data_IF_238363763043
#
_entry.id   IF_238363763043
#
_cell.length_a   1.000
_cell.length_b   1.000
_cell.length_c   1.000
_cell.angle_alpha   90.00
_cell.angle_beta   90.00
_cell.angle_gamma   90.00
#
_symmetry.space_group_name_H-M   'P 1'
#
loop_
_entity.id
_entity.type
_entity.pdbx_description
1 polymer ?
#
# COMPACT_ATOMS: atom_id res chain seq x y z
N UNK A 1 60.42 68.76 31.40
CA UNK A 1 60.58 67.78 31.13
C UNK A 1 59.95 67.03 30.64
N UNK A 2 60.49 65.53 29.89
CA UNK A 2 59.86 64.72 29.13
C UNK A 2 58.87 65.14 28.06
N UNK A 3 60.23 64.95 26.77
CA UNK A 3 59.54 64.78 25.07
C UNK A 3 59.05 63.57 25.12
N UNK A 4 58.10 62.91 24.79
CA UNK A 4 57.51 61.78 24.06
C UNK A 4 57.28 61.84 22.84
N UNK A 5 58.42 61.14 22.24
CA UNK A 5 58.49 60.91 20.72
C UNK A 5 58.01 60.50 20.34
N UNK A 6 56.93 60.82 19.28
CA UNK A 6 56.05 59.68 18.41
C UNK A 6 56.63 59.06 17.48
N UNK A 7 56.93 57.49 17.50
CA UNK A 7 57.00 56.73 16.18
C UNK A 7 55.64 56.75 15.16
N UNK A 8 56.26 56.91 13.97
CA UNK A 8 55.50 56.80 13.14
C UNK A 8 55.77 55.20 12.55
N UNK A 9 54.74 54.43 12.48
CA UNK A 9 54.86 53.14 11.76
C UNK A 9 54.02 53.36 10.22
N UNK A 10 55.05 53.55 9.55
CA UNK A 10 54.58 53.36 7.86
C UNK A 10 53.82 51.64 7.97
N UNK A 11 52.62 51.69 7.56
CA UNK A 11 51.88 50.25 7.43
C UNK A 11 51.97 50.72 5.57
N UNK A 12 52.85 50.28 5.14
CA UNK A 12 52.76 49.31 3.88
C UNK A 12 51.36 48.99 2.95
N UNK A 13 50.85 49.29 2.27
CA UNK A 13 49.41 49.29 2.43
C UNK A 13 49.33 47.86 0.61
N UNK A 14 50.92 47.12 0.51
CA UNK A 14 50.83 46.35 -0.86
C UNK A 14 50.31 45.06 -0.56
N UNK A 15 49.94 44.65 1.02
CA UNK A 15 49.84 43.10 1.13
C UNK A 15 48.45 42.68 1.20
N UNK A 16 47.32 43.31 1.26
CA UNK A 16 46.16 43.34 1.40
C UNK A 16 45.24 43.23 -0.40
N UNK A 17 45.79 42.80 -1.29
CA UNK A 17 45.49 42.87 -2.58
C UNK A 17 45.64 41.16 -2.98
N UNK A 18 46.56 40.74 -2.52
CA UNK A 18 46.84 39.33 -2.93
C UNK A 18 45.83 38.39 -1.80
N UNK A 19 45.70 38.40 -0.47
CA UNK A 19 44.41 37.90 -0.37
C UNK A 19 43.44 37.81 -0.41
N UNK A 20 42.48 38.81 -1.35
CA UNK A 20 41.24 38.46 -1.17
C UNK A 20 40.82 37.32 -2.81
N UNK A 21 41.94 37.43 -3.34
CA UNK A 21 41.52 36.55 -4.61
C UNK A 21 41.32 35.37 -4.37
N UNK A 22 42.44 34.55 -3.19
CA UNK A 22 42.27 33.13 -2.64
C UNK A 22 41.13 32.83 -2.27
N UNK A 23 40.17 34.00 -1.57
CA UNK A 23 38.96 33.29 -0.99
C UNK A 23 37.62 33.42 -1.81
N UNK A 24 37.51 34.08 -3.44
CA UNK A 24 36.68 34.30 -3.86
C UNK A 24 37.13 33.22 -4.73
N UNK A 25 38.15 32.41 -5.12
CA UNK A 25 38.23 31.03 -5.33
C UNK A 25 38.05 29.87 -4.54
N UNK A 26 38.30 30.03 -3.26
CA UNK A 26 37.50 29.02 -2.51
C UNK A 26 36.48 29.05 -2.04
N UNK A 27 35.68 29.97 -1.98
CA UNK A 27 33.90 30.14 -2.37
C UNK A 27 33.68 29.56 -3.62
N UNK A 28 33.82 30.13 -4.71
CA UNK A 28 33.58 29.16 -5.90
C UNK A 28 33.77 28.18 -6.31
N UNK A 29 34.99 27.30 -5.45
CA UNK A 29 34.76 25.81 -5.64
C UNK A 29 34.26 25.33 -4.43
N UNK A 30 33.98 25.91 -2.99
CA UNK A 30 32.80 25.18 -2.63
C UNK A 30 31.27 25.36 -2.91
N UNK A 31 31.19 26.33 -3.45
CA UNK A 31 29.87 26.69 -4.12
C UNK A 31 29.48 25.35 -5.30
N UNK A 32 30.45 25.30 -6.22
CA UNK A 32 30.87 24.42 -7.44
C UNK A 32 30.61 22.57 -6.98
N UNK A 33 31.29 22.37 -5.60
CA UNK A 33 31.36 21.34 -4.56
C UNK A 33 29.78 21.26 -4.61
N UNK A 34 29.12 21.78 -3.91
CA UNK A 34 27.75 22.03 -3.26
C UNK A 34 26.79 21.71 -4.58
N UNK A 35 27.01 22.54 -5.23
CA UNK A 35 25.70 22.22 -6.90
C UNK A 35 26.19 20.89 -6.88
N UNK A 36 27.50 19.82 -7.27
CA UNK A 36 27.24 19.03 -7.65
C UNK A 36 26.28 17.86 -6.72
N UNK A 37 27.13 17.85 -5.17
CA UNK A 37 26.60 17.33 -4.21
C UNK A 37 24.73 17.37 -4.40
N UNK A 38 24.57 18.74 -4.81
CA UNK A 38 22.89 18.55 -4.62
C UNK A 38 22.07 17.81 -5.88
N UNK A 39 23.04 18.10 -6.79
CA UNK A 39 22.60 17.32 -8.58
C UNK A 39 22.42 15.94 -8.16
N UNK A 40 23.71 15.05 -7.44
CA UNK A 40 23.94 14.12 -7.29
C UNK A 40 22.99 12.95 -6.28
N UNK A 41 22.55 14.24 -5.47
CA UNK A 41 21.32 13.59 -4.27
C UNK A 41 20.14 13.90 -4.64
N UNK A 42 19.80 14.61 -5.89
CA UNK A 42 18.19 14.98 -6.70
C UNK A 42 18.29 13.78 -7.35
N UNK A 43 19.51 13.37 -8.14
CA UNK A 43 19.08 12.33 -9.70
C UNK A 43 19.06 10.90 -8.70
N UNK A 44 19.55 10.92 -7.49
CA UNK A 44 19.86 10.05 -6.29
C UNK A 44 18.08 9.38 -6.03
N UNK A 45 17.37 10.90 -5.70
CA UNK A 45 16.10 10.49 -5.04
C UNK A 45 15.38 10.66 -6.39
N UNK A 46 15.81 10.55 -7.53
CA UNK A 46 14.61 10.27 -9.09
C UNK A 46 14.94 8.57 -9.48
N UNK A 47 16.24 8.32 -9.35
CA UNK A 47 16.22 7.04 -9.69
C UNK A 47 15.43 6.13 -8.74
N UNK A 48 15.70 6.24 -6.86
CA UNK A 48 14.59 5.71 -6.01
C UNK A 48 13.31 5.62 -6.34
N UNK A 49 12.79 6.46 -6.78
CA UNK A 49 11.13 6.91 -6.91
C UNK A 49 10.86 6.31 -8.35
N UNK A 50 11.88 6.16 -9.45
CA UNK A 50 11.76 5.11 -10.44
C UNK A 50 11.84 4.26 -10.34
N UNK A 51 12.89 3.84 -9.73
CA UNK A 51 12.68 2.18 -9.20
C UNK A 51 11.43 1.55 -8.39
N UNK A 52 11.23 2.34 -7.86
CA UNK A 52 9.75 1.80 -6.29
C UNK A 52 8.43 1.79 -7.63
N UNK A 53 8.35 2.53 -8.43
CA UNK A 53 7.31 2.72 -9.46
C UNK A 53 7.11 1.48 -10.09
N UNK A 54 8.75 1.09 -10.67
CA UNK A 54 9.03 -0.13 -11.81
C UNK A 54 8.60 -1.39 -10.80
N UNK A 55 8.88 -1.51 -9.01
CA UNK A 55 8.35 -2.35 -8.74
C UNK A 55 7.65 -2.44 -8.58
N UNK A 56 6.55 -1.65 -7.75
CA UNK A 56 4.99 -1.70 -7.84
C UNK A 56 4.31 -1.97 -9.48
N UNK A 57 4.92 -1.59 -10.05
CA UNK A 57 3.98 -1.75 -11.83
C UNK A 57 4.36 -3.30 -12.05
N UNK A 58 5.68 -3.95 -11.91
CA UNK A 58 5.59 -5.23 -11.90
C UNK A 58 4.72 -6.15 -10.87
N UNK A 59 4.76 -5.71 -9.54
CA UNK A 59 4.24 -6.29 -8.49
C UNK A 59 2.24 -6.46 -9.05
N UNK A 60 1.92 -5.49 -9.58
CA UNK A 60 0.61 -5.35 -10.06
C UNK A 60 0.36 -6.19 -11.22
N UNK A 61 1.30 -6.17 -11.99
CA UNK A 61 1.08 -7.19 -13.33
C UNK A 61 1.50 -8.77 -13.26
N UNK A 62 2.22 -9.26 -12.12
CA UNK A 62 2.21 -10.33 -11.63
C UNK A 62 0.76 -10.92 -11.11
N UNK A 63 0.21 -9.86 -10.35
CA UNK A 63 -1.24 -9.81 -9.65
C UNK A 63 -2.34 -10.32 -10.66
N UNK A 64 -2.11 -9.44 -11.77
CA UNK A 64 -3.18 -9.23 -12.71
C UNK A 64 -2.78 -11.15 -13.48
N UNK A 65 -1.81 -10.77 -13.85
CA UNK A 65 -1.39 -12.18 -14.65
C UNK A 65 -2.18 -13.41 -13.76
N UNK A 66 -1.62 -13.67 -12.10
CA UNK A 66 -2.24 -14.84 -11.57
C UNK A 66 -3.77 -14.86 -11.75
N UNK A 67 -4.39 -13.49 -11.75
CA UNK A 67 -5.70 -13.18 -11.66
C UNK A 67 -6.30 -14.32 -13.07
N UNK A 68 -5.61 -14.03 -14.55
CA UNK A 68 -6.21 -14.02 -15.57
C UNK A 68 -6.10 -15.22 -15.44
N UNK A 69 -5.06 -16.00 -14.88
CA UNK A 69 -4.66 -17.41 -15.54
C UNK A 69 -6.08 -18.12 -14.49
N UNK A 70 -6.06 -17.60 -13.18
CA UNK A 70 -6.97 -18.48 -12.77
C UNK A 70 -8.42 -18.46 -13.04
N UNK A 71 -8.64 -17.40 -13.71
CA UNK A 71 -10.13 -17.01 -14.29
C UNK A 71 -10.28 -17.82 -15.50
N UNK A 72 -9.37 -18.94 -16.12
CA UNK A 72 -9.61 -19.50 -17.29
C UNK A 72 -10.28 -19.08 -18.74
N UNK A 73 -10.28 -17.52 -18.96
CA UNK A 73 -11.23 -17.00 -19.57
C UNK A 73 -10.80 -17.55 -21.15
N UNK A 74 -12.24 -17.44 -21.96
CA UNK A 74 -12.37 -17.89 -23.25
C UNK A 74 -11.96 -16.80 -24.02
N UNK A 75 -11.95 -16.76 -25.35
CA UNK A 75 -11.34 -15.12 -26.29
C UNK A 75 -12.31 -14.42 -25.65
N UNK A 76 -13.48 -14.62 -26.19
CA UNK A 76 -14.67 -13.82 -25.71
C UNK A 76 -14.73 -12.54 -24.72
N UNK A 77 -14.34 -13.47 -23.52
CA UNK A 77 -14.61 -13.18 -22.06
C UNK A 77 -13.31 -12.13 -21.88
N UNK A 78 -11.64 -12.80 -22.60
CA UNK A 78 -10.63 -11.67 -22.55
C UNK A 78 -11.08 -10.38 -23.33
N UNK A 79 -12.06 -10.32 -24.52
CA UNK A 79 -11.98 -9.04 -25.19
C UNK A 79 -12.73 -8.20 -24.46
N UNK A 80 -14.18 -8.86 -24.17
CA UNK A 80 -15.21 -8.58 -23.19
C UNK A 80 -13.83 -7.50 -21.79
N UNK A 81 -13.68 -8.29 -21.52
CA UNK A 81 -12.82 -7.44 -20.14
C UNK A 81 -11.82 -6.50 -20.91
N UNK A 82 -11.32 -6.57 -22.31
CA UNK A 82 -10.11 -5.69 -22.87
C UNK A 82 -11.12 -4.58 -22.70
N UNK A 83 -11.80 -4.44 -23.83
CA UNK A 83 -12.84 -3.39 -24.03
C UNK A 83 -13.71 -2.52 -22.76
N UNK A 84 -14.09 -3.30 -21.38
CA UNK A 84 -14.09 -2.59 -20.66
C UNK A 84 -13.42 -2.08 -20.36
N UNK A 85 -12.05 -2.68 -19.76
CA UNK A 85 -10.75 -1.65 -19.38
C UNK A 85 -10.20 -0.54 -19.94
N UNK A 86 -10.22 -0.89 -21.57
CA UNK A 86 -10.22 0.67 -22.09
C UNK A 86 -11.29 1.46 -21.93
N UNK A 87 -12.56 1.40 -22.13
CA UNK A 87 -13.80 2.07 -21.52
C UNK A 87 -13.71 2.63 -19.89
N UNK A 88 -12.96 1.74 -18.92
CA UNK A 88 -13.12 2.55 -17.86
C UNK A 88 -11.65 3.25 -17.85
N UNK A 89 -10.86 3.06 -18.68
CA UNK A 89 -9.63 4.38 -18.32
C UNK A 89 -9.88 5.30 -19.01
N UNK A 90 -10.84 5.67 -20.14
CA UNK A 90 -11.51 6.59 -20.55
C UNK A 90 -12.19 7.14 -19.99
N UNK A 91 -13.22 6.47 -19.39
CA UNK A 91 -14.21 7.33 -18.25
C UNK A 91 -13.12 8.06 -16.99
N UNK A 92 -12.35 7.66 -16.92
CA UNK A 92 -11.21 7.76 -16.00
C UNK A 92 -10.46 9.34 -16.32
N UNK A 93 -9.74 9.11 -17.37
CA UNK A 93 -9.26 10.24 -18.11
C UNK A 93 -10.29 11.55 -18.27
N UNK A 94 -11.53 11.12 -18.76
CA UNK A 94 -12.26 12.43 -19.03
C UNK A 94 -12.78 12.66 -17.87
N UNK A 95 -12.93 12.04 -16.93
CA UNK A 95 -13.46 12.78 -15.32
C UNK A 95 -12.35 13.65 -15.07
N UNK A 96 -11.10 13.14 -15.21
CA UNK A 96 -9.75 13.78 -14.79
C UNK A 96 -9.76 15.31 -15.52
N UNK A 97 -9.96 15.12 -16.75
CA UNK A 97 -9.48 16.24 -17.66
C UNK A 97 -10.74 17.58 -17.22
N UNK A 98 -11.87 16.66 -16.99
CA UNK A 98 -13.66 17.82 -16.40
C UNK A 98 -13.11 18.45 -15.11
N UNK A 99 -11.82 17.83 -14.03
CA UNK A 99 -11.38 18.22 -12.86
C UNK A 99 -10.35 19.14 -13.44
N UNK A 100 -9.42 19.15 -14.21
CA UNK A 100 -7.95 20.30 -14.86
C UNK A 100 -8.93 21.05 -15.12
N UNK A 101 -9.77 20.78 -15.56
CA UNK A 101 -10.12 22.69 -16.32
C UNK A 101 -10.82 23.66 -15.67
N UNK A 102 -11.29 22.78 -14.03
CA UNK A 102 -12.05 23.43 -13.07
C UNK A 102 -10.88 24.25 -12.15
N UNK A 103 -10.06 25.44 -12.50
CA UNK A 103 -9.46 25.88 -11.97
C UNK A 103 -9.87 26.70 -10.19
N UNK A 104 -11.40 26.78 -10.02
CA UNK A 104 -12.12 27.36 -8.91
C UNK A 104 -11.81 25.61 -8.01
N UNK A 105 -11.81 24.39 -8.12
CA UNK A 105 -10.92 23.36 -7.57
C UNK A 105 -10.01 23.31 -6.59
N UNK A 106 -8.80 23.74 -7.39
CA UNK A 106 -7.50 24.16 -6.83
C UNK A 106 -7.42 25.23 -6.40
N UNK A 107 -7.92 26.27 -6.51
CA UNK A 107 -8.01 27.63 -5.71
C UNK A 107 -8.80 26.84 -4.41
N UNK A 108 -10.11 27.00 -4.67
CA UNK A 108 -11.04 26.11 -3.19
C UNK A 108 -9.85 25.33 -1.98
N UNK A 109 -9.00 24.38 -2.46
CA UNK A 109 -8.42 23.75 -1.68
C UNK A 109 -7.07 24.24 -1.44
N UNK A 110 -6.51 24.94 -2.08
CA UNK A 110 -5.34 25.92 -1.88
C UNK A 110 -6.13 26.79 -0.78
N UNK A 111 -7.18 27.94 -0.75
CA UNK A 111 -7.64 28.80 0.58
C UNK A 111 -8.03 27.47 1.67
N UNK A 112 -8.35 26.63 1.55
CA UNK A 112 -8.46 26.33 2.91
C UNK A 112 -6.90 25.37 3.59
N UNK A 113 -6.09 25.25 2.27
CA UNK A 113 -4.75 24.73 3.14
C UNK A 113 -4.07 26.07 3.43
N UNK A 114 -4.09 27.71 2.94
CA UNK A 114 -3.57 28.52 3.66
C UNK A 114 -4.00 28.24 4.86
N UNK A 115 -5.37 28.38 4.77
CA UNK A 115 -5.54 28.68 6.33
C UNK A 115 -5.42 27.66 7.47
N UNK A 116 -5.63 26.78 7.20
CA UNK A 116 -4.27 25.27 7.48
C UNK A 116 -3.03 25.74 8.47
N UNK A 117 -2.49 25.99 7.60
CA UNK A 117 -0.82 26.32 7.20
C UNK A 117 -1.08 27.44 8.33
N UNK A 118 -2.07 28.44 8.90
CA UNK A 118 -1.97 29.40 9.93
C UNK A 118 -1.95 28.96 11.25
N UNK A 119 -2.86 27.39 11.73
CA UNK A 119 -3.07 26.54 12.88
C UNK A 119 -4.30 26.93 12.97
N UNK A 120 -5.18 27.55 12.22
CA UNK A 120 -6.50 28.01 12.48
C UNK A 120 -7.32 26.82 12.81
N UNK A 121 -8.05 26.64 13.59
CA UNK A 121 -9.18 25.37 14.15
C UNK A 121 -10.59 25.69 13.69
N UNK A 122 -10.64 26.96 12.86
CA UNK A 122 -12.06 27.95 12.05
C UNK A 122 -11.77 28.08 10.43
N UNK A 123 -11.85 27.80 9.71
CA UNK A 123 -12.23 27.93 8.35
C UNK A 123 -13.33 29.01 8.39
N UNK A 124 -12.93 30.63 7.59
CA UNK A 124 -13.83 31.54 7.52
C UNK A 124 -15.13 30.93 6.49
N UNK A 125 -16.37 31.34 7.12
CA UNK A 125 -17.29 31.26 6.04
C UNK A 125 -17.35 30.93 5.02
N UNK A 126 -16.64 32.20 4.09
CA UNK A 126 -16.43 32.34 2.86
C UNK A 126 -15.85 31.22 1.74
N UNK A 127 -14.82 31.01 2.30
CA UNK A 127 -14.13 30.32 2.27
C UNK A 127 -14.50 28.60 2.40
N UNK A 128 -15.33 28.68 3.65
CA UNK A 128 -15.94 26.86 3.70
C UNK A 128 -16.78 26.90 2.52
N UNK A 129 -17.65 28.09 2.46
CA UNK A 129 -18.84 27.81 1.54
C UNK A 129 -18.47 27.66 0.26
N UNK A 130 -17.28 28.38 -0.29
CA UNK A 130 -16.58 27.90 -1.28
C UNK A 130 -16.31 26.84 -1.50
N UNK A 131 -15.80 25.71 -0.67
CA UNK A 131 -15.09 24.41 -0.96
C UNK A 131 -16.57 23.49 -0.43
N UNK A 132 -17.19 24.09 0.08
CA UNK A 132 -18.02 23.00 0.12
C UNK A 132 -19.24 22.65 -1.46
N UNK A 133 -18.96 24.00 -2.29
CA UNK A 133 -19.55 23.95 -2.96
C UNK A 133 -18.60 23.29 -4.52
N UNK A 134 -17.63 23.24 -4.65
CA UNK A 134 -16.29 23.34 -5.07
C UNK A 134 -16.94 21.47 -4.75
N UNK A 135 -16.39 21.15 -3.57
CA UNK A 135 -16.32 19.41 -3.23
C UNK A 135 -17.82 18.94 -3.24
N UNK A 136 -18.70 19.47 -3.24
CA UNK A 136 -20.22 18.67 -3.79
C UNK A 136 -19.86 18.33 -5.58
N UNK A 137 -19.66 19.50 -6.23
CA UNK A 137 -19.12 19.13 -7.58
C UNK A 137 -18.77 18.01 -7.36
N UNK A 138 -17.32 17.90 -7.28
CA UNK A 138 -15.93 16.79 -7.39
C UNK A 138 -16.57 15.50 -7.27
N UNK A 139 -17.77 15.66 -6.28
CA UNK A 139 -18.33 14.17 -5.44
C UNK A 139 -19.57 13.73 -6.53
N UNK A 140 -20.19 14.92 -7.48
CA UNK A 140 -20.88 14.12 -8.15
C UNK A 140 -20.20 13.72 -9.73
N UNK A 141 -19.11 14.73 -9.61
CA UNK A 141 -18.44 13.78 -11.00
C UNK A 141 -17.91 12.20 -10.58
N UNK A 142 -17.58 12.06 -9.03
CA UNK A 142 -17.01 10.65 -9.02
C UNK A 142 -18.01 10.03 -8.45
N UNK A 143 -18.84 10.55 -8.02
CA UNK A 143 -20.09 9.45 -8.26
C UNK A 143 -21.05 8.64 -9.62
N UNK A 144 -20.70 9.70 -10.50
CA UNK A 144 -21.09 9.41 -12.10
C UNK A 144 -19.50 8.39 -12.40
N UNK A 145 -18.49 8.78 -12.31
CA UNK A 145 -17.41 7.64 -12.59
C UNK A 145 -17.85 6.44 -11.99
N UNK A 146 -17.85 6.03 -10.25
CA UNK A 146 -18.28 4.89 -9.78
C UNK A 146 -19.23 4.25 -10.44
N UNK A 147 -20.62 5.10 -10.65
CA UNK A 147 -21.77 4.52 -11.43
C UNK A 147 -21.54 3.68 -12.93
N UNK A 148 -20.93 4.45 -13.68
CA UNK A 148 -20.43 3.92 -15.05
C UNK A 148 -19.33 2.76 -14.62
N UNK A 149 -18.64 2.47 -13.50
CA UNK A 149 -17.12 1.78 -13.41
C UNK A 149 -18.33 0.25 -13.06
N UNK A 150 -19.28 0.56 -12.33
CA UNK A 150 -20.15 -0.28 -11.47
C UNK A 150 -20.91 -1.16 -12.60
N UNK A 151 -21.54 -0.39 -13.62
CA UNK A 151 -22.56 -0.84 -14.74
C UNK A 151 -21.38 -1.61 -15.49
N UNK A 152 -20.11 -1.41 -15.75
CA UNK A 152 -19.23 -2.33 -16.82
C UNK A 152 -19.20 -3.67 -15.96
N UNK A 153 -18.54 -3.58 -14.05
CA UNK A 153 -18.16 -4.37 -13.46
C UNK A 153 -19.72 -5.22 -13.48
N UNK A 154 -20.98 -5.41 -13.42
CA UNK A 154 -21.95 -5.82 -13.57
C UNK A 154 -22.04 -6.72 -14.92
N UNK A 155 -21.99 -5.77 -15.72
CA UNK A 155 -21.86 -6.66 -17.41
C UNK A 155 -20.57 -8.31 -17.44
N UNK A 156 -19.58 -7.46 -16.75
CA UNK A 156 -18.56 -8.63 -16.79
C UNK A 156 -19.15 -9.90 -16.05
N UNK A 157 -19.24 -9.85 -14.86
CA UNK A 157 -19.81 -10.54 -13.73
C UNK A 157 -20.80 -11.51 -14.41
N UNK A 158 -22.01 -10.79 -14.83
CA UNK A 158 -22.73 -11.64 -15.91
C UNK A 158 -22.66 -12.99 -16.70
N UNK A 159 -21.36 -12.16 -17.68
CA UNK A 159 -21.07 -12.63 -18.30
C UNK A 159 -19.46 -14.30 -17.84
N UNK A 160 -19.77 -14.10 -16.65
CA UNK A 160 -18.69 -14.70 -15.98
C UNK A 160 -19.44 -16.37 -15.27
N UNK A 161 -18.93 -17.15 -15.47
CA UNK A 161 -19.22 -18.31 -15.18
C UNK A 161 -19.49 -18.79 -13.68
N UNK A 162 -20.34 -19.57 -12.90
CA UNK A 162 -20.17 -19.80 -11.26
C UNK A 162 -18.28 -20.13 -11.15
N UNK A 163 -17.73 -20.79 -11.60
CA UNK A 163 -16.87 -21.06 -11.14
C UNK A 163 -15.55 -19.68 -11.22
N UNK A 164 -16.05 -19.22 -11.83
CA UNK A 164 -15.13 -17.95 -12.52
C UNK A 164 -15.22 -16.49 -11.03
N UNK A 165 -16.78 -16.57 -11.01
CA UNK A 165 -17.25 -15.41 -9.93
C UNK A 165 -16.47 -16.07 -8.42
N UNK A 166 -16.72 -17.37 -8.27
CA UNK A 166 -16.17 -17.94 -7.06
C UNK A 166 -14.61 -17.57 -6.53
N UNK A 167 -13.84 -17.70 -8.26
CA UNK A 167 -12.25 -17.53 -8.43
C UNK A 167 -12.31 -16.03 -7.47
N UNK A 168 -13.13 -14.84 -8.27
CA UNK A 168 -13.20 -13.72 -7.83
C UNK A 168 -12.93 -13.11 -6.32
N UNK A 169 -14.00 -13.71 -5.81
CA UNK A 169 -15.04 -14.00 -4.56
C UNK A 169 -13.52 -14.11 -3.62
N UNK A 170 -12.67 -15.44 -4.16
CA UNK A 170 -11.81 -15.68 -3.25
C UNK A 170 -10.27 -14.80 -3.30
N UNK A 171 -9.95 -14.67 -4.52
CA UNK A 171 -8.73 -14.03 -4.92
C UNK A 171 -7.87 -12.98 -3.96
N UNK A 172 -7.07 -13.36 -3.38
CA UNK A 172 -6.53 -13.22 -2.63
C UNK A 172 -4.99 -12.65 -3.67
N UNK A 173 -4.73 -11.03 -3.83
CA UNK A 173 -3.85 -10.84 -4.58
C UNK A 173 -1.98 -11.17 -4.21
N UNK A 174 -1.16 -11.63 -4.91
CA UNK A 174 0.18 -12.77 -4.30
C UNK A 174 0.80 -12.29 -5.75
N UNK A 175 2.04 -12.35 -5.25
CA UNK A 175 3.26 -11.92 -6.28
C UNK A 175 3.96 -13.50 -6.23
N UNK A 176 3.77 -14.38 -5.63
CA UNK A 176 3.70 -16.36 -5.44
C UNK A 176 2.84 -16.83 -5.76
N UNK A 177 2.42 -17.63 -6.34
CA UNK A 177 0.90 -18.29 -6.41
C UNK A 177 1.73 -19.53 -5.35
N UNK A 178 0.51 -20.49 -4.52
CA UNK A 178 0.63 -21.22 -3.79
C UNK A 178 0.98 -22.71 -4.27
N UNK A 179 2.12 -23.34 -3.87
CA UNK A 179 3.21 -24.09 -4.75
C UNK A 179 2.14 -25.30 -4.86
N UNK A 180 0.99 -26.15 -4.03
CA UNK A 180 -0.08 -26.51 -3.97
C UNK A 180 -1.31 -26.82 -4.03
N UNK A 181 -1.98 -25.66 -3.72
CA UNK A 181 -3.08 -25.04 -3.72
C UNK A 181 -3.88 -24.73 -4.66
N UNK A 182 -3.97 -25.19 -5.75
CA UNK A 182 -5.07 -24.96 -6.80
C UNK A 182 -5.94 -25.95 -7.37
N UNK A 183 -6.70 -25.95 -6.12
CA UNK A 183 -8.54 -26.27 -6.48
C UNK A 183 -9.13 -25.61 -5.28
N UNK A 184 -10.28 -25.25 -6.08
CA UNK A 184 -10.64 -24.64 -5.20
C UNK A 184 -11.86 -25.60 -4.48
N UNK A 185 -12.19 -25.33 -3.29
CA UNK A 185 -13.24 -25.82 -2.22
C UNK A 185 -11.78 -26.42 -1.16
N UNK A 186 -10.52 -25.92 -1.23
CA UNK A 186 -9.84 -26.22 0.05
C UNK A 186 -9.77 -25.74 1.24
N UNK A 187 -10.06 -25.95 2.14
CA UNK A 187 -10.31 -25.29 3.86
C UNK A 187 -9.06 -24.27 3.90
N UNK A 188 -9.33 -23.32 4.38
CA UNK A 188 -8.50 -22.03 4.78
C UNK A 188 -6.84 -23.02 5.31
N UNK A 189 -6.03 -22.58 5.41
CA UNK A 189 -4.58 -22.99 5.74
C UNK A 189 -4.27 -22.32 7.14
N UNK A 190 -4.37 -23.02 8.13
CA UNK A 190 -3.90 -23.36 9.76
C UNK A 190 -3.13 -24.35 10.22
N UNK A 191 -2.45 -24.54 9.08
CA UNK A 191 -0.94 -25.41 9.66
C UNK A 191 0.02 -24.73 10.22
N UNK A 192 -0.01 -23.54 10.03
CA UNK A 192 1.47 -22.62 10.25
C UNK A 192 0.76 -22.06 11.91
N UNK A 193 -0.36 -21.91 12.31
CA UNK A 193 -1.20 -22.23 13.97
C UNK A 193 -0.70 -23.37 14.52
N UNK A 194 -1.52 -24.70 14.06
CA UNK A 194 -1.60 -25.56 14.61
C UNK A 194 -0.29 -26.08 14.89
N UNK A 195 0.89 -26.03 14.45
CA UNK A 195 2.23 -26.19 14.72
C UNK A 195 2.57 -25.10 15.82
N UNK A 196 2.49 -24.25 15.68
CA UNK A 196 2.57 -23.55 17.12
C UNK A 196 1.68 -24.28 18.51
N UNK A 197 0.54 -24.20 18.23
CA UNK A 197 -0.30 -25.16 19.36
C UNK A 197 0.54 -26.44 19.78
N UNK A 198 0.93 -27.37 18.75
CA UNK A 198 1.55 -28.32 19.37
C UNK A 198 2.89 -28.19 19.57
N UNK A 199 3.67 -26.92 19.28
CA UNK A 199 4.81 -26.64 20.42
C UNK A 199 4.67 -25.72 21.50
N UNK A 200 3.65 -25.29 22.10
CA UNK A 200 3.34 -25.37 22.94
C UNK A 200 2.50 -26.49 24.57
N UNK A 201 1.76 -27.76 23.87
CA UNK A 201 1.78 -28.69 24.48
C UNK A 201 2.90 -29.06 24.95
N UNK A 202 3.97 -29.51 23.36
CA UNK A 202 4.91 -30.78 24.26
C UNK A 202 5.80 -29.51 25.08
N UNK A 203 5.80 -28.32 25.34
CA UNK A 203 6.68 -27.63 25.65
C UNK A 203 6.39 -28.21 27.39
N UNK A 204 8.01 -28.14 27.57
CA UNK A 204 8.02 -28.19 29.40
C UNK A 204 7.13 -27.63 30.50
N UNK A 205 6.72 -27.72 31.40
CA UNK A 205 5.84 -27.01 32.31
C UNK A 205 6.93 -25.52 32.75
N UNK A 206 8.01 -25.49 33.02
CA UNK A 206 8.42 -24.31 33.94
C UNK A 206 9.03 -23.60 32.73
N UNK A 207 9.47 -24.28 31.41
CA UNK A 207 9.43 -23.02 30.20
C UNK A 207 8.33 -22.34 29.54
N UNK A 208 6.97 -23.27 29.79
CA UNK A 208 5.73 -22.90 29.37
C UNK A 208 5.35 -21.53 30.21
N UNK A 209 5.25 -21.49 31.74
CA UNK A 209 4.97 -20.63 32.76
C UNK A 209 6.22 -19.35 32.41
N UNK A 210 7.78 -19.65 32.29
CA UNK A 210 8.50 -18.18 32.02
C UNK A 210 7.68 -17.75 31.49
N UNK A 211 7.58 -18.46 29.80
CA UNK A 211 7.55 -17.66 27.88
C UNK A 211 5.94 -17.55 28.01
N UNK A 212 4.90 -18.17 28.39
CA UNK A 212 3.82 -18.32 28.20
C UNK A 212 3.44 -16.51 27.81
N UNK A 213 3.69 -15.43 28.48
CA UNK A 213 3.50 -14.03 28.56
C UNK A 213 3.83 -13.45 27.03
N UNK A 214 5.68 -14.08 27.12
CA UNK A 214 6.41 -13.35 25.77
C UNK A 214 5.91 -14.07 24.37
N UNK A 215 5.16 -15.61 24.51
CA UNK A 215 4.63 -16.02 23.31
C UNK A 215 3.18 -15.39 22.97
N UNK A 216 2.22 -14.75 23.78
CA UNK A 216 1.41 -14.03 23.11
C UNK A 216 1.38 -12.95 22.54
N UNK A 217 2.51 -12.10 23.27
CA UNK A 217 3.23 -10.66 23.08
C UNK A 217 3.95 -10.49 21.92
N UNK A 218 4.97 -11.69 21.64
CA UNK A 218 5.12 -11.51 20.16
C UNK A 218 4.32 -12.39 19.39
N UNK A 219 3.17 -13.12 19.50
CA UNK A 219 2.16 -12.87 18.28
C UNK A 219 1.62 -11.53 17.93
N UNK A 220 1.22 -10.83 19.31
CA UNK A 220 0.71 -9.58 18.86
C UNK A 220 1.33 -8.82 17.85
N UNK A 221 2.55 -8.71 18.40
CA UNK A 221 3.74 -7.41 17.76
C UNK A 221 4.08 -7.63 16.09
N UNK A 222 3.72 -9.40 15.93
CA UNK A 222 3.96 -9.97 14.73
C UNK A 222 2.88 -9.32 13.97
N UNK A 223 1.43 -9.55 14.68
CA UNK A 223 0.66 -9.26 13.63
C UNK A 223 0.67 -7.48 13.43
N UNK A 224 0.75 -7.05 14.62
CA UNK A 224 0.92 -5.27 14.01
C UNK A 224 1.55 -4.89 13.00
N UNK A 225 2.51 -5.60 12.41
CA UNK A 225 3.51 -5.31 11.67
C UNK A 225 2.64 -5.40 10.50
N UNK A 226 1.20 -6.28 10.15
CA UNK A 226 0.70 -6.37 8.65
C UNK A 226 -0.45 -5.08 8.75
N UNK A 227 -0.83 -4.21 9.76
CA UNK A 227 -1.49 -3.62 9.70
C UNK A 227 -1.23 -1.94 10.05
N UNK A 228 -1.75 -1.03 9.35
CA UNK A 228 -1.77 0.05 9.30
C UNK A 228 -1.50 0.63 10.43
N UNK A 229 -0.42 1.70 10.51
CA UNK A 229 -0.16 2.78 11.60
C UNK A 229 -1.46 3.24 12.61
N UNK A 230 -2.27 3.25 12.03
CA UNK A 230 -3.68 3.94 12.46
C UNK A 230 -4.26 2.90 12.78
N UNK A 231 -4.22 1.47 13.16
CA UNK A 231 -5.37 0.45 13.49
C UNK A 231 -5.12 0.32 14.85
N UNK A 232 -5.95 0.23 16.08
CA UNK A 232 -6.38 0.75 17.34
C UNK A 232 -6.53 -1.16 17.64
N UNK A 233 -5.50 -1.60 18.22
CA UNK A 233 -5.15 -2.45 18.91
C UNK A 233 -5.68 -2.88 20.28
N UNK A 234 -6.80 -3.63 20.79
CA UNK A 234 -7.11 -3.73 22.32
C UNK A 234 -6.17 -4.83 22.61
N UNK A 235 -4.44 -4.36 22.87
CA UNK A 235 -3.80 -5.56 22.82
C UNK A 235 -4.11 -6.19 24.35
N UNK A 236 -4.92 -5.36 25.23
CA UNK A 236 -4.97 -6.05 26.80
C UNK A 236 -6.36 -7.67 26.32
N UNK A 237 -6.80 -7.37 26.13
CA UNK A 237 -8.42 -8.35 25.80
C UNK A 237 -7.33 -9.01 24.42
N UNK A 238 -7.13 -9.17 23.62
CA UNK A 238 -5.96 -9.68 22.77
C UNK A 238 -5.44 -10.73 23.55
N UNK A 239 -4.44 -9.87 24.56
CA UNK A 239 -3.22 -10.61 24.85
C UNK A 239 -4.39 -11.84 25.82
N UNK A 240 -5.17 -11.45 26.63
CA UNK A 240 -6.00 -12.21 27.29
C UNK A 240 -7.08 -13.47 26.72
N UNK A 241 -7.20 -13.16 25.66
CA UNK A 241 -7.44 -14.18 24.78
C UNK A 241 -6.31 -14.91 23.84
N UNK A 242 -5.69 -14.81 23.44
CA UNK A 242 -4.35 -15.75 23.40
C UNK A 242 -3.68 -16.65 24.57
N UNK A 243 -3.68 -15.94 25.61
CA UNK A 243 -3.36 -16.69 27.32
C UNK A 243 -4.44 -17.78 27.14
N UNK A 244 -5.37 -17.65 27.19
CA UNK A 244 -6.49 -18.68 27.26
C UNK A 244 -6.53 -19.50 26.61
N UNK A 245 -6.61 -19.35 25.42
CA UNK A 245 -6.05 -20.51 24.00
C UNK A 245 -4.99 -21.03 24.42
N UNK A 246 -3.81 -20.40 24.38
CA UNK A 246 -2.64 -21.34 25.13
C UNK A 246 -3.06 -22.04 26.27
N UNK A 247 -3.37 -21.87 27.78
CA UNK A 247 -3.73 -22.64 28.55
C UNK A 247 -4.53 -23.33 27.83
N UNK A 248 -5.62 -23.21 27.26
CA UNK A 248 -6.55 -24.46 27.14
C UNK A 248 -6.15 -25.60 26.48
N UNK A 249 -5.07 -25.30 25.32
CA UNK A 249 -4.05 -26.37 24.84
C UNK A 249 -3.76 -27.17 25.34
N UNK A 250 -2.93 -26.72 26.82
CA UNK A 250 -2.18 -27.59 27.48
C UNK A 250 -3.23 -28.47 28.45
N UNK A 251 -4.33 -27.81 28.64
CA UNK A 251 -5.47 -28.64 29.35
C UNK A 251 -6.00 -29.73 29.41
N UNK A 252 -6.79 -29.33 27.71
CA UNK A 252 -7.08 -30.64 27.13
C UNK A 252 -6.80 -31.76 26.98
N UNK A 253 -7.28 -32.99 27.19
CA UNK A 253 -6.77 -34.16 27.24
C UNK A 253 -6.26 -34.70 25.10
N UNK A 254 -5.04 -35.42 24.96
CA UNK A 254 -4.08 -35.14 23.43
C UNK A 254 -6.07 -35.90 22.94
N UNK A 255 -6.41 -37.16 23.07
CA UNK A 255 -7.55 -37.32 22.22
C UNK A 255 -8.26 -36.09 21.63
N UNK A 256 -8.49 -35.47 22.74
CA UNK A 256 -9.63 -34.05 22.45
C UNK A 256 -8.84 -32.70 21.75
N UNK A 257 -7.17 -32.88 21.87
CA UNK A 257 -6.14 -31.87 21.44
C UNK A 257 -6.54 -32.33 19.66
N UNK A 258 -6.21 -33.74 19.26
CA UNK A 258 -6.33 -34.07 18.20
C UNK A 258 -7.44 -33.48 17.16
N UNK A 259 -8.54 -33.76 17.53
CA UNK A 259 -10.01 -33.56 17.37
C UNK A 259 -10.19 -31.98 17.25
N UNK A 260 -9.75 -31.02 18.16
CA UNK A 260 -10.08 -29.63 18.34
C UNK A 260 -8.94 -28.91 17.32
N UNK A 261 -7.61 -29.26 17.20
CA UNK A 261 -6.59 -28.32 17.02
C UNK A 261 -6.97 -27.34 15.78
N UNK A 262 -7.39 -27.98 14.91
CA UNK A 262 -7.69 -27.00 13.75
C UNK A 262 -8.96 -25.71 14.20
N UNK A 263 -9.96 -26.27 14.28
CA UNK A 263 -10.66 -25.11 15.24
C UNK A 263 -10.11 -24.20 16.04
N UNK A 264 -8.95 -24.42 17.09
CA UNK A 264 -8.50 -23.95 17.91
C UNK A 264 -7.08 -23.06 17.25
N UNK A 265 -6.29 -23.75 16.54
CA UNK A 265 -5.76 -22.54 15.31
C UNK A 265 -6.28 -21.47 14.70
N UNK A 266 -7.81 -22.11 13.72
CA UNK A 266 -8.59 -20.91 13.35
C UNK A 266 -9.16 -19.99 14.26
N UNK A 267 -9.55 -20.11 15.51
CA UNK A 267 -10.05 -19.34 16.75
C UNK A 267 -8.61 -18.31 16.95
N UNK A 268 -7.09 -19.30 17.19
CA UNK A 268 -6.39 -18.16 17.21
C UNK A 268 -5.48 -17.61 16.24
N UNK A 269 -5.61 -17.60 15.02
CA UNK A 269 -5.99 -17.18 13.92
C UNK A 269 -6.68 -15.84 13.48
N UNK A 270 -8.06 -15.86 13.75
CA UNK A 270 -9.29 -14.84 13.86
C UNK A 270 -8.82 -13.53 15.07
N UNK A 271 -8.06 -14.16 16.02
CA UNK A 271 -8.19 -12.91 17.22
C UNK A 271 -6.89 -12.11 16.77
N UNK A 272 -5.55 -12.79 15.98
CA UNK A 272 -4.56 -11.93 15.65
C UNK A 272 -4.90 -11.28 14.57
N UNK A 273 -5.70 -12.27 13.35
CA UNK A 273 -6.34 -11.34 12.28
C UNK A 273 -7.32 -11.42 11.65
N UNK A 274 -7.92 -10.42 12.30
CA UNK A 274 -9.81 -10.43 11.89
C UNK A 274 -9.94 -10.39 10.66
N UNK A 275 -10.68 -11.47 10.29
CA UNK A 275 -11.38 -11.26 8.93
C UNK A 275 -11.71 -10.02 8.33
N UNK A 276 -11.02 -9.61 6.79
CA UNK A 276 -11.08 -8.21 6.53
C UNK A 276 -12.61 -8.96 5.88
N UNK A 277 -13.41 -7.93 5.84
CA UNK A 277 -14.79 -8.13 5.13
C UNK A 277 -14.85 -8.58 3.67
N UNK A 278 -15.15 -9.53 3.05
CA UNK A 278 -15.15 -9.90 1.45
C UNK A 278 -15.32 -8.73 0.55
N UNK A 279 -14.27 -8.43 0.31
CA UNK A 279 -14.76 -7.42 -0.68
C UNK A 279 -15.70 -7.79 -1.74
N UNK A 280 -16.82 -6.82 -1.92
CA UNK A 280 -17.75 -7.57 -3.43
C UNK A 280 -16.85 -7.56 -4.55
N UNK A 281 -17.45 -8.45 -4.99
CA UNK A 281 -17.09 -9.17 -6.54
C UNK A 281 -16.70 -7.61 -7.65
N UNK A 282 -17.87 -6.84 -7.85
CA UNK A 282 -17.98 -5.94 -8.62
C UNK A 282 -16.55 -4.67 -8.33
N UNK A 283 -16.60 -4.83 -7.22
CA UNK A 283 -15.48 -3.81 -6.45
C UNK A 283 -14.16 -4.63 -7.34
N UNK A 284 -13.60 -5.97 -7.10
CA UNK A 284 -12.50 -6.28 -7.30
C UNK A 284 -12.47 -6.81 -9.11
N UNK A 285 -13.51 -6.88 -9.49
CA UNK A 285 -13.66 -6.33 -11.25
C UNK A 285 -12.84 -4.76 -11.36
N UNK A 286 -13.60 -4.01 -10.90
CA UNK A 286 -13.01 -2.58 -10.55
C UNK A 286 -11.30 -2.58 -10.56
N UNK A 287 -11.07 -3.25 -9.29
CA UNK A 287 -9.54 -2.92 -9.10
C UNK A 287 -8.60 -3.46 -9.79
N UNK A 288 -9.14 -4.86 -10.66
CA UNK A 288 -8.09 -5.93 -10.98
C UNK A 288 -8.49 -6.16 -12.16
N UNK A 289 -9.72 -5.92 -12.88
CA UNK A 289 -9.35 -6.14 -14.53
C UNK A 289 -9.90 -4.40 -15.14
N UNK A 290 -10.52 -3.72 -14.36
CA UNK A 290 -10.19 -2.35 -14.48
C UNK A 290 -8.10 -1.69 -14.90
N UNK A 291 -8.02 -2.74 -14.22
CA UNK A 291 -6.52 -1.46 -13.92
C UNK A 291 -5.91 -1.54 -15.58
N UNK A 292 -5.12 -0.27 -15.74
CA UNK A 292 -4.94 0.15 -17.05
C UNK A 292 -3.43 -0.83 -17.20
N UNK A 293 -2.66 -1.74 -16.40
CA UNK A 293 -2.00 -2.99 -16.77
C UNK A 293 -2.30 -4.12 -17.11
N UNK A 294 -3.55 -4.12 -17.07
CA UNK A 294 -4.47 -5.31 -17.69
C UNK A 294 -4.69 -5.12 -19.31
N UNK A 295 -4.66 -4.29 -20.07
CA UNK A 295 -4.91 -3.66 -21.25
C UNK A 295 -3.40 -4.24 -21.98
N UNK A 296 -2.38 -4.03 -22.11
CA UNK A 296 -1.51 -4.73 -22.51
C UNK A 296 -1.12 -6.33 -22.64
N UNK A 297 -1.26 -6.88 -21.13
CA UNK A 297 -1.32 -8.02 -20.98
C UNK A 297 -2.82 -8.80 -21.63
N UNK A 298 -3.70 -8.32 -21.73
CA UNK A 298 -4.97 -8.78 -22.89
C UNK A 298 -4.56 -9.27 -24.36
N UNK A 299 -4.31 -7.98 -24.45
CA UNK A 299 -3.77 -7.44 -25.77
C UNK A 299 -2.34 -8.31 -26.42
N UNK A 300 -1.56 -8.86 -25.89
CA UNK A 300 -0.56 -9.72 -26.29
C UNK A 300 -1.51 -11.23 -25.80
N UNK A 301 -1.82 -11.58 -25.17
CA UNK A 301 -2.61 -12.89 -25.04
C UNK A 301 -3.56 -12.82 -25.62
N UNK A 302 -4.10 -12.05 -26.24
CA UNK A 302 -5.08 -12.61 -27.92
C UNK A 302 -4.19 -12.26 -28.95
N UNK A 303 -3.51 -11.66 -28.84
CA UNK A 303 -2.35 -11.96 -30.18
C UNK A 303 -2.29 -13.10 -30.34
N UNK A 304 -1.42 -13.46 -29.08
CA UNK A 304 -0.54 -14.78 -28.92
C UNK A 304 -1.03 -15.78 -29.39
N UNK A 305 -2.08 -16.24 -29.21
CA UNK A 305 -3.28 -17.59 -28.53
C UNK A 305 -3.60 -18.26 -27.73
N UNK A 306 -2.37 -17.46 -26.58
CA UNK A 306 -2.22 -18.36 -25.37
C UNK A 306 -2.99 -18.00 -24.57
N UNK A 307 -4.08 -19.00 -25.09
CA UNK A 307 -5.13 -19.56 -23.87
C UNK A 307 -3.80 -19.79 -22.25
N UNK A 308 -4.48 -19.44 -21.05
CA UNK A 308 -4.06 -19.68 -20.10
C UNK A 308 -3.32 -21.37 -20.29
N UNK A 309 -2.13 -21.66 -19.27
CA UNK A 309 -0.90 -22.58 -19.86
C UNK A 309 -2.02 -23.64 -18.88
N UNK A 310 -2.19 -24.19 -19.64
CA UNK A 310 -2.58 -26.12 -19.40
C UNK A 310 -1.17 -26.35 -18.32
N UNK A 311 -1.35 -26.27 -17.19
CA UNK A 311 -0.93 -26.34 -16.02
C UNK A 311 -0.73 -28.43 -15.75
#
# INVERSE_FOLDING_TARGET
MAIIKKKNLSQDPEDHRKSEGGIYLALTVISLILLILLLILSCSLLFAEEADHRLEKAKVQIQILNLLNGLELDHQQMQMILDAAKEAQEIRSKAREKMAQKEEIFEAYQDVLKVAKTGSLTVPEDIAHRFHRTRQEVDRVREGVQEKLTGLALKIKENFKPHQVYVLEDYKPCIVPPIQKGRIGQAEDHSGFAKILERIRIMPPDVYRLQREGIAQKAIDKSKTKFPPAYIFNEETLKAELLRTLDEVRTISDVDFVVKKDEMAKKFKAALHPEKPSMNVGVKIQRLLFHPEVIPILEERIKSGKMAIEG
#
